data_IF_540218766814
#
_entry.id   IF_540218766814
#
_cell.length_a   1.000
_cell.length_b   1.000
_cell.length_c   1.000
_cell.angle_alpha   90.00
_cell.angle_beta   90.00
_cell.angle_gamma   90.00
#
_symmetry.space_group_name_H-M   'P 1'
#
loop_
_entity.id
_entity.type
_entity.pdbx_description
1 polymer ?
#
# COMPACT_ATOMS: atom_id res chain seq x y z
N UNK A 1 34.04 9.49 15.34
CA UNK A 1 33.12 10.71 15.77
C UNK A 1 32.32 10.58 17.00
N UNK A 2 32.63 10.69 18.54
CA UNK A 2 31.53 10.25 19.54
C UNK A 2 30.90 11.49 19.64
N UNK A 3 29.45 11.65 18.43
CA UNK A 3 28.86 12.94 18.53
C UNK A 3 28.55 13.20 20.04
N UNK A 4 27.89 14.61 20.37
CA UNK A 4 27.40 14.83 21.44
C UNK A 4 26.13 14.23 21.24
N UNK A 5 25.44 14.11 22.22
CA UNK A 5 23.84 13.87 22.21
C UNK A 5 23.32 14.82 22.92
N UNK A 6 23.00 15.87 22.70
CA UNK A 6 21.72 17.13 22.77
C UNK A 6 20.24 16.60 22.96
N UNK A 7 19.89 16.82 24.04
CA UNK A 7 18.15 16.38 24.42
C UNK A 7 17.70 17.59 23.42
N UNK A 8 16.76 17.03 22.86
CA UNK A 8 15.59 17.43 21.54
C UNK A 8 14.26 17.63 22.23
N UNK A 9 13.68 18.40 22.50
CA UNK A 9 12.52 19.10 23.15
C UNK A 9 11.22 19.17 22.47
N UNK A 10 10.32 18.05 22.10
CA UNK A 10 9.26 18.81 20.82
C UNK A 10 7.75 18.55 21.79
N UNK A 11 6.57 19.52 21.26
CA UNK A 11 5.55 19.58 21.03
C UNK A 11 4.41 18.17 20.96
N UNK A 12 5.05 17.97 20.02
CA UNK A 12 4.88 16.55 19.49
C UNK A 12 5.78 16.03 18.70
N UNK A 13 5.46 14.44 18.54
CA UNK A 13 6.57 13.79 18.27
C UNK A 13 6.19 12.94 17.47
N UNK A 14 6.01 12.79 15.73
CA UNK A 14 5.56 11.77 14.47
C UNK A 14 6.88 10.93 14.51
N UNK A 15 6.08 9.82 14.64
CA UNK A 15 6.76 8.57 13.96
C UNK A 15 6.32 7.73 12.86
N UNK A 16 7.13 8.34 12.01
CA UNK A 16 6.80 8.42 10.54
C UNK A 16 8.37 7.20 9.99
N UNK A 17 9.20 6.08 10.89
CA UNK A 17 10.13 5.31 10.60
C UNK A 17 9.96 4.22 10.58
N UNK A 18 8.91 3.78 9.53
CA UNK A 18 8.71 2.80 8.98
C UNK A 18 8.49 1.10 9.81
N UNK A 19 8.32 0.40 8.74
CA UNK A 19 7.81 -0.83 9.78
C UNK A 19 8.21 -1.40 11.20
N UNK A 20 9.65 -1.29 11.16
CA UNK A 20 10.06 -1.84 12.10
C UNK A 20 10.39 -0.09 13.34
N UNK A 21 9.93 0.85 12.88
CA UNK A 21 10.21 1.95 13.75
C UNK A 21 10.29 1.67 15.22
N UNK A 22 11.57 2.56 15.67
CA UNK A 22 12.13 2.60 17.10
C UNK A 22 11.19 3.16 17.74
N UNK A 23 10.15 4.43 17.16
CA UNK A 23 9.33 5.43 17.66
C UNK A 23 8.31 4.69 18.36
N UNK A 24 7.47 3.96 17.79
CA UNK A 24 6.66 2.99 18.38
C UNK A 24 6.75 1.96 19.70
N UNK A 25 8.58 1.51 19.55
CA UNK A 25 8.56 0.75 20.35
C UNK A 25 8.97 1.49 21.12
N UNK A 26 9.39 2.87 21.65
CA UNK A 26 9.56 3.70 22.52
C UNK A 26 8.35 4.23 23.41
N UNK A 27 7.28 4.07 22.70
CA UNK A 27 6.10 4.51 23.49
C UNK A 27 5.15 3.58 24.19
N UNK A 28 6.08 1.69 23.43
CA UNK A 28 5.24 0.39 24.10
C UNK A 28 3.80 0.14 23.14
N UNK A 29 3.82 0.38 21.93
CA UNK A 29 2.32 0.21 21.48
C UNK A 29 2.71 -0.94 20.92
N UNK A 30 1.24 -1.90 21.37
CA UNK A 30 1.10 -3.62 20.86
C UNK A 30 1.11 -3.21 19.35
N UNK A 31 1.64 -4.27 18.88
CA UNK A 31 0.89 -4.64 17.16
C UNK A 31 0.44 -5.59 17.02
N UNK A 32 -0.58 -5.64 16.27
CA UNK A 32 -1.55 -6.92 15.26
C UNK A 32 -0.50 -7.36 14.73
N UNK A 33 0.07 -8.52 14.13
CA UNK A 33 0.57 -8.93 13.30
C UNK A 33 0.43 -10.22 12.52
N UNK A 34 -0.16 -10.37 11.67
CA UNK A 34 -0.44 -11.54 10.69
C UNK A 34 -0.04 -11.88 9.71
N UNK A 35 1.04 -12.81 9.12
CA UNK A 35 2.09 -13.05 8.09
C UNK A 35 0.75 -13.50 7.17
N UNK A 36 0.87 -13.45 5.66
CA UNK A 36 -0.12 -13.30 4.80
C UNK A 36 0.80 -14.71 4.15
N UNK A 37 1.52 -15.43 4.34
CA UNK A 37 2.18 -17.06 3.78
C UNK A 37 2.17 -16.62 2.77
N UNK A 38 3.09 -15.07 1.85
CA UNK A 38 3.45 -14.84 0.58
C UNK A 38 4.36 -14.11 0.78
N UNK A 39 5.68 -14.16 -0.14
CA UNK A 39 6.38 -13.02 -0.73
C UNK A 39 6.41 -12.11 -1.71
N UNK A 40 6.95 -10.99 -2.13
CA UNK A 40 6.52 -10.29 -3.00
C UNK A 40 7.99 -10.36 -3.60
N UNK A 41 8.00 -10.52 -5.11
CA UNK A 41 9.42 -10.39 -5.82
C UNK A 41 8.79 -9.08 -6.53
N UNK A 42 10.01 -8.43 -6.77
CA UNK A 42 10.23 -6.95 -7.40
C UNK A 42 11.37 -6.77 -7.87
N UNK A 43 11.04 -6.61 -9.47
CA UNK A 43 12.31 -6.73 -10.22
C UNK A 43 11.73 -5.62 -11.34
N UNK A 44 12.80 -5.25 -12.56
CA UNK A 44 12.71 -3.66 -13.22
C UNK A 44 12.35 -4.78 -14.45
N UNK A 45 11.54 -4.94 -15.58
CA UNK A 45 11.78 -5.57 -16.93
C UNK A 45 11.70 -4.54 -17.89
N UNK A 46 11.55 -4.57 -19.56
CA UNK A 46 11.51 -4.26 -20.44
C UNK A 46 10.19 -5.17 -21.13
N UNK A 47 9.08 -4.33 -21.86
CA UNK A 47 7.75 -4.86 -22.46
C UNK A 47 8.06 -4.41 -23.84
N UNK A 48 8.15 -5.63 -24.65
CA UNK A 48 8.44 -4.98 -26.10
C UNK A 48 7.18 -4.52 -26.84
N UNK A 49 6.04 -4.66 -26.39
CA UNK A 49 4.69 -3.92 -26.84
C UNK A 49 4.76 -2.76 -25.94
N UNK A 50 5.40 -2.28 -24.95
CA UNK A 50 5.06 -1.08 -23.91
C UNK A 50 3.48 -1.53 -23.46
N UNK A 51 3.86 0.10 -22.35
CA UNK A 51 2.65 -0.49 -20.73
C UNK A 51 1.69 0.47 -21.24
N UNK A 52 1.19 2.07 -22.15
CA UNK A 52 1.15 2.64 -22.70
C UNK A 52 -0.08 3.25 -21.08
N UNK A 53 1.45 3.63 -20.53
CA UNK A 53 0.75 4.34 -19.53
C UNK A 53 -0.13 3.71 -18.58
N UNK A 54 -0.15 2.28 -18.46
CA UNK A 54 -1.44 1.53 -17.33
C UNK A 54 -0.80 0.90 -17.04
N UNK A 55 -1.17 0.69 -15.92
CA UNK A 55 -0.55 -0.32 -14.77
C UNK A 55 -1.60 -1.44 -14.79
N UNK A 56 -1.13 -2.75 -15.26
CA UNK A 56 -1.42 -4.57 -15.61
C UNK A 56 -0.87 -4.95 -14.31
N UNK A 57 -2.44 -5.85 -14.18
CA UNK A 57 -2.78 -6.51 -12.84
C UNK A 57 -3.27 -8.04 -13.56
N UNK A 58 -2.93 -8.92 -12.94
CA UNK A 58 -3.06 -10.71 -13.63
C UNK A 58 -3.50 -11.39 -12.18
N UNK A 59 -4.24 -11.70 -11.95
CA UNK A 59 -4.50 -12.54 -10.83
C UNK A 59 -4.27 -13.83 -10.90
N UNK A 60 -3.15 -14.54 -11.01
CA UNK A 60 -2.64 -16.11 -11.06
C UNK A 60 -3.11 -16.76 -9.61
N UNK A 61 -3.38 -18.46 -10.36
CA UNK A 61 -3.40 -19.17 -8.99
C UNK A 61 -2.64 -19.61 -7.48
N UNK A 62 -1.63 -18.82 -8.08
CA UNK A 62 -0.08 -18.92 -7.68
C UNK A 62 0.04 -17.48 -6.51
N UNK A 63 -1.11 -15.88 -6.92
CA UNK A 63 -0.77 -14.93 -6.21
C UNK A 63 -1.02 -13.63 -7.20
N UNK A 64 -1.19 -12.51 -7.39
CA UNK A 64 -1.13 -11.12 -7.98
C UNK A 64 -0.19 -10.97 -8.22
N UNK A 65 0.54 -11.00 -9.81
CA UNK A 65 1.61 -10.10 -10.06
C UNK A 65 0.70 -8.72 -11.19
N UNK A 66 1.36 -7.67 -10.51
CA UNK A 66 1.52 -6.62 -11.06
C UNK A 66 2.88 -6.18 -11.95
N UNK A 67 2.19 -5.22 -13.17
CA UNK A 67 3.17 -4.64 -14.01
C UNK A 67 2.83 -3.02 -13.97
N UNK A 68 3.91 -2.11 -13.27
CA UNK A 68 3.71 -1.27 -13.18
C UNK A 68 4.86 -0.11 -13.61
N UNK A 69 4.14 1.17 -14.79
CA UNK A 69 4.45 1.43 -15.31
C UNK A 69 6.03 2.24 -14.45
N UNK A 70 7.49 2.51 -15.06
CA UNK A 70 7.91 3.50 -14.41
C UNK A 70 8.18 4.67 -15.38
N UNK A 71 7.83 5.94 -15.04
CA UNK A 71 8.42 6.89 -15.73
C UNK A 71 9.42 7.51 -15.26
N UNK A 72 10.08 8.65 -16.00
CA UNK A 72 9.68 8.96 -17.60
C UNK A 72 10.41 8.63 -18.61
N UNK A 73 10.79 7.16 -18.07
CA UNK A 73 11.79 7.04 -19.50
C UNK A 73 11.37 6.36 -20.94
N UNK A 74 10.95 5.37 -20.67
CA UNK A 74 10.20 4.96 -22.11
C UNK A 74 8.87 4.50 -21.60
N UNK A 75 8.46 3.82 -22.90
CA UNK A 75 6.70 3.04 -22.83
C UNK A 75 6.88 1.28 -22.53
N UNK A 76 8.34 0.72 -22.27
CA UNK A 76 8.73 -0.27 -22.28
C UNK A 76 8.91 -0.53 -21.09
N UNK A 77 9.26 0.18 -19.77
CA UNK A 77 9.93 -0.31 -18.48
C UNK A 77 8.82 0.03 -17.17
N UNK A 78 8.31 -1.55 -16.63
CA UNK A 78 7.58 -1.79 -16.01
C UNK A 78 8.64 -2.00 -14.81
N UNK A 79 8.03 -1.59 -13.76
CA UNK A 79 8.43 -2.68 -12.44
C UNK A 79 7.44 -3.64 -12.07
N UNK A 80 7.69 -4.46 -11.75
CA UNK A 80 6.84 -5.64 -11.06
C UNK A 80 6.65 -5.78 -9.82
N UNK A 81 5.49 -6.55 -9.21
CA UNK A 81 4.93 -6.90 -8.07
C UNK A 81 4.55 -8.43 -7.69
N UNK A 82 5.37 -9.35 -7.92
CA UNK A 82 4.63 -10.81 -8.36
C UNK A 82 4.38 -11.37 -6.42
N UNK A 83 3.09 -11.13 -6.24
CA UNK A 83 3.11 -11.87 -4.56
C UNK A 83 2.65 -13.50 -4.85
N UNK A 84 3.67 -14.02 -4.46
CA UNK A 84 3.51 -15.50 -4.19
C UNK A 84 3.76 -16.48 -3.07
N UNK A 85 3.61 -17.98 -3.15
CA UNK A 85 3.67 -18.68 -2.18
C UNK A 85 5.22 -18.40 -1.82
N UNK A 86 6.27 -18.60 -0.68
CA UNK A 86 6.99 -18.90 -0.09
C UNK A 86 8.40 -19.50 -1.49
N UNK A 87 7.62 -20.58 -1.07
CA UNK A 87 7.95 -21.71 -2.07
C UNK A 87 8.07 -21.40 -3.49
N UNK A 88 7.00 -20.40 -4.05
CA UNK A 88 6.72 -20.56 -5.62
C UNK A 88 7.92 -18.94 -5.80
N UNK A 89 7.86 -18.37 -4.67
CA UNK A 89 8.84 -16.96 -4.44
C UNK A 89 10.49 -17.62 -4.62
N UNK A 90 10.66 -18.86 -4.18
CA UNK A 90 11.90 -19.42 -3.80
C UNK A 90 12.80 -19.84 -5.69
N UNK A 91 11.75 -20.48 -6.11
CA UNK A 91 11.19 -21.20 -7.48
C UNK A 91 11.52 -20.03 -8.88
N UNK A 92 10.89 -19.37 -8.74
CA UNK A 92 10.97 -18.14 -9.67
C UNK A 92 12.09 -17.67 -9.62
N UNK A 93 12.71 -17.39 -8.34
CA UNK A 93 13.91 -16.40 -7.59
C UNK A 93 15.02 -17.05 -8.24
N UNK A 94 15.07 -18.52 -8.59
CA UNK A 94 15.93 -19.15 -8.80
C UNK A 94 16.23 -19.82 -10.26
N UNK A 95 15.04 -19.16 -10.76
CA UNK A 95 15.34 -19.48 -12.54
C UNK A 95 16.52 -18.27 -12.91
N UNK A 96 17.01 -18.66 -14.22
CA UNK A 96 17.88 -17.54 -15.11
C UNK A 96 16.95 -16.63 -15.09
N UNK A 97 17.25 -15.79 -15.92
CA UNK A 97 16.89 -14.43 -16.50
C UNK A 97 15.87 -14.38 -17.55
N UNK A 98 16.17 -15.71 -18.61
CA UNK A 98 15.27 -15.79 -19.49
C UNK A 98 14.45 -16.87 -20.10
N UNK A 99 14.40 -17.73 -18.69
CA UNK A 99 13.28 -18.63 -18.11
C UNK A 99 12.59 -17.48 -17.07
N UNK A 100 12.38 -16.79 -16.25
CA UNK A 100 11.68 -15.49 -15.48
C UNK A 100 11.34 -15.11 -16.43
N UNK A 101 11.92 -14.26 -17.58
CA UNK A 101 10.86 -13.45 -18.16
C UNK A 101 10.07 -14.76 -19.14
N UNK A 102 10.28 -15.41 -19.47
CA UNK A 102 9.44 -16.40 -20.06
C UNK A 102 7.75 -16.63 -19.13
N UNK A 103 8.37 -16.72 -18.39
CA UNK A 103 7.33 -17.30 -17.11
C UNK A 103 6.19 -15.80 -17.04
N UNK A 104 6.93 -14.58 -16.66
CA UNK A 104 6.36 -13.22 -16.64
C UNK A 104 5.36 -12.89 -18.12
N UNK A 105 6.29 -13.56 -18.98
CA UNK A 105 5.45 -13.76 -20.64
C UNK A 105 3.67 -13.84 -20.42
N UNK A 106 4.53 -15.39 -20.08
CA UNK A 106 2.94 -16.31 -20.16
C UNK A 106 2.24 -16.00 -18.95
N UNK A 107 2.58 -15.26 -18.03
CA UNK A 107 1.45 -15.18 -16.89
C UNK A 107 0.89 -13.82 -17.36
N UNK A 108 1.16 -13.01 -18.02
CA UNK A 108 0.35 -11.57 -19.02
C UNK A 108 -0.01 -11.91 -20.24
N UNK A 109 -0.18 -13.66 -20.45
CA UNK A 109 -0.87 -13.82 -21.44
C UNK A 109 -0.46 -12.91 -22.92
N UNK A 110 0.97 -12.81 -22.54
CA UNK A 110 1.36 -12.37 -24.16
C UNK A 110 0.73 -10.56 -24.03
N UNK A 111 0.00 -10.01 -23.02
CA UNK A 111 -0.38 -8.63 -23.54
C UNK A 111 0.43 -7.50 -23.58
N UNK A 112 1.88 -7.95 -23.37
CA UNK A 112 3.01 -6.70 -22.78
C UNK A 112 3.93 -7.01 -24.27
N UNK A 113 3.61 -8.42 -24.41
CA UNK A 113 4.72 -9.03 -25.66
C UNK A 113 5.38 -9.54 -24.87
N UNK A 114 6.98 -9.94 -25.79
CA UNK A 114 8.15 -10.32 -25.00
C UNK A 114 8.40 -9.69 -23.83
N UNK A 115 9.09 -9.88 -22.67
CA UNK A 115 9.66 -9.46 -21.91
C UNK A 115 10.86 -9.73 -21.65
N UNK A 116 11.74 -8.81 -20.62
CA UNK A 116 12.98 -8.82 -20.92
C UNK A 116 13.53 -8.51 -19.37
N UNK A 117 14.08 -9.01 -18.31
CA UNK A 117 14.55 -9.39 -17.13
C UNK A 117 15.77 -8.04 -17.12
N UNK A 118 15.67 -6.89 -16.57
CA UNK A 118 16.72 -5.72 -16.85
C UNK A 118 17.26 -5.41 -15.69
N UNK A 119 16.41 -5.71 -13.97
CA UNK A 119 17.61 -5.44 -12.68
C UNK A 119 17.42 -7.10 -12.10
N UNK A 120 18.33 -6.70 -10.80
CA UNK A 120 18.12 -7.95 -10.02
C UNK A 120 16.79 -8.49 -9.05
N UNK A 121 16.49 -9.31 -8.96
CA UNK A 121 15.19 -9.70 -8.31
C UNK A 121 15.34 -9.58 -6.62
N UNK A 122 14.30 -8.60 -6.15
CA UNK A 122 14.22 -8.87 -4.78
C UNK A 122 13.08 -9.29 -4.10
N UNK A 123 13.36 -10.29 -2.96
CA UNK A 123 12.05 -10.68 -2.26
C UNK A 123 11.67 -10.12 -1.01
N UNK A 124 10.24 -10.23 -0.43
CA UNK A 124 10.57 -9.57 0.53
C UNK A 124 8.99 -10.30 1.30
N UNK A 125 8.75 -10.84 2.44
CA UNK A 125 7.49 -11.39 2.97
C UNK A 125 6.81 -10.25 3.40
N UNK A 126 6.28 -10.56 2.84
CA UNK A 126 4.14 -10.00 2.86
C UNK A 126 3.85 -10.11 4.56
N UNK A 127 3.71 -9.07 5.13
CA UNK A 127 2.96 -8.95 6.79
C UNK A 127 2.09 -7.97 7.18
N UNK A 128 0.88 -8.37 7.56
CA UNK A 128 0.04 -7.32 7.93
C UNK A 128 0.60 -6.41 9.13
N UNK A 129 0.74 -5.70 9.65
CA UNK A 129 0.98 -4.92 10.99
C UNK A 129 0.34 -3.89 11.04
N UNK A 130 -0.43 -3.50 12.17
CA UNK A 130 -1.22 -3.02 12.45
C UNK A 130 -1.54 -2.21 14.40
N UNK A 131 -0.80 -1.18 14.29
CA UNK A 131 -0.55 -0.51 15.58
C UNK A 131 -1.81 -0.34 16.53
N UNK A 132 -1.97 -1.31 18.04
CA UNK A 132 -3.01 -1.16 18.87
C UNK A 132 -3.88 0.50 18.83
N UNK A 133 -2.76 1.66 18.88
CA UNK A 133 -2.78 2.68 18.96
C UNK A 133 -2.09 3.35 18.00
N UNK A 134 -2.46 4.67 17.10
CA UNK A 134 -1.56 5.45 16.87
C UNK A 134 -1.32 6.46 17.25
N UNK A 135 -1.71 6.66 18.95
CA UNK A 135 -1.34 7.97 19.39
C UNK A 135 -0.77 7.43 20.80
N UNK A 136 0.01 7.85 21.44
CA UNK A 136 0.32 7.87 22.81
C UNK A 136 0.88 8.91 23.54
N UNK A 137 0.24 9.83 24.13
CA UNK A 137 0.45 10.97 24.78
C UNK A 137 0.78 11.54 23.47
N UNK A 138 2.13 12.51 23.63
CA UNK A 138 2.21 13.48 22.81
C UNK A 138 2.78 12.98 21.28
N UNK A 139 3.07 11.42 21.58
CA UNK A 139 3.78 10.99 19.82
C UNK A 139 2.36 10.16 19.33
N UNK A 140 2.72 10.14 17.93
CA UNK A 140 1.96 9.77 17.00
C UNK A 140 2.52 9.41 15.96
N UNK A 141 1.95 7.73 15.58
CA UNK A 141 2.55 7.09 14.28
C UNK A 141 1.24 7.08 13.15
N UNK A 142 2.17 7.19 12.06
CA UNK A 142 1.71 7.41 10.93
C UNK A 142 2.57 6.05 9.52
N UNK A 143 1.85 6.39 8.84
CA UNK A 143 2.93 5.46 7.28
C UNK A 143 2.78 3.77 8.36
N UNK A 144 4.10 3.23 7.46
CA UNK A 144 4.22 1.66 8.19
C UNK A 144 4.80 1.60 9.40
N UNK A 145 4.90 2.66 10.33
CA UNK A 145 4.83 3.03 11.55
C UNK A 145 3.86 2.49 12.37
N UNK A 146 2.71 2.76 11.71
CA UNK A 146 0.88 2.64 12.57
C UNK A 146 1.03 1.42 11.99
N UNK A 147 0.59 1.02 10.07
CA UNK A 147 0.28 0.60 9.97
C UNK A 147 1.29 -0.53 8.44
N UNK A 148 1.27 -1.67 8.18
CA UNK A 148 1.49 -2.37 7.03
C UNK A 148 0.49 -3.35 6.70
N UNK A 149 0.56 -2.82 4.90
CA UNK A 149 -0.58 -3.22 4.26
C UNK A 149 -0.48 -4.34 3.22
N UNK A 150 -0.90 -5.31 2.70
CA UNK A 150 -0.61 -5.98 1.59
C UNK A 150 -0.17 -5.14 0.49
N UNK A 151 0.43 -5.53 -0.15
CA UNK A 151 0.68 -4.30 -1.35
C UNK A 151 -0.35 -4.68 -2.88
N UNK A 152 -1.41 -5.61 -2.89
CA UNK A 152 -2.38 -5.69 -3.85
C UNK A 152 -2.54 -4.71 -4.81
N UNK A 153 -2.22 -3.84 -4.14
CA UNK A 153 -2.46 -2.63 -4.98
C UNK A 153 -1.84 -1.55 -4.84
N UNK A 154 -0.83 -1.62 -4.32
CA UNK A 154 0.43 -0.51 -4.25
C UNK A 154 0.12 0.48 -3.00
N UNK A 155 -0.87 0.48 -2.52
CA UNK A 155 -1.77 1.82 -1.78
C UNK A 155 -1.22 1.65 -0.45
N UNK A 156 -0.45 1.09 0.09
CA UNK A 156 0.52 1.00 1.39
C UNK A 156 0.79 2.89 1.58
N UNK A 157 1.93 3.00 0.67
CA UNK A 157 2.41 4.07 0.42
C UNK A 157 1.24 5.67 0.46
N UNK A 158 0.48 5.23 -0.26
CA UNK A 158 -0.62 6.09 -0.40
C UNK A 158 -1.49 6.48 1.02
N UNK A 159 -1.87 5.20 1.39
CA UNK A 159 -2.43 5.67 3.10
C UNK A 159 -1.45 6.17 3.82
N UNK A 160 -0.03 5.93 3.43
CA UNK A 160 0.81 6.67 4.80
C UNK A 160 0.81 8.21 4.56
N UNK A 161 0.69 8.34 3.10
CA UNK A 161 0.64 10.29 2.41
C UNK A 161 -0.73 10.64 3.15
N UNK A 162 -1.84 9.92 3.06
CA UNK A 162 -3.58 10.39 3.50
C UNK A 162 -2.67 10.60 5.05
N UNK A 163 -2.44 9.94 5.94
CA UNK A 163 -1.98 9.61 7.27
C UNK A 163 -1.39 10.75 7.48
N UNK A 164 -0.34 11.78 6.87
CA UNK A 164 0.46 12.59 6.95
C UNK A 164 -0.28 14.09 6.44
N UNK A 165 -0.90 13.84 5.56
CA UNK A 165 -2.10 15.15 4.99
C UNK A 165 -2.87 15.11 6.21
N UNK A 166 -3.67 14.16 6.48
CA UNK A 166 -4.70 14.40 7.77
C UNK A 166 -3.88 15.06 9.11
N UNK A 167 -2.79 14.67 9.75
CA UNK A 167 -2.30 14.70 10.54
C UNK A 167 -1.39 16.18 10.56
N UNK A 168 -1.57 16.68 9.29
CA UNK A 168 -0.88 18.31 9.08
C UNK A 168 -2.10 19.26 8.98
N UNK A 169 -3.11 19.07 8.29
CA UNK A 169 -4.49 19.34 9.04
C UNK A 169 -4.93 19.60 9.73
N UNK A 170 -4.51 18.65 10.75
CA UNK A 170 -4.90 19.10 11.97
C UNK A 170 -4.27 19.62 12.71
N UNK A 171 -2.93 19.66 12.48
CA UNK A 171 -2.27 20.47 13.55
C UNK A 171 -1.96 21.92 12.67
N UNK A 172 -2.91 22.06 11.73
CA UNK A 172 -2.87 23.54 11.67
C UNK A 172 -3.97 24.23 11.81
N UNK A 173 -5.12 23.27 11.65
CA UNK A 173 -6.32 23.52 12.07
C UNK A 173 -6.02 23.95 13.86
N UNK A 174 -5.28 23.28 14.59
CA UNK A 174 -5.28 23.94 16.06
C UNK A 174 -4.10 25.05 16.07
N UNK A 175 -3.09 25.58 15.06
CA UNK A 175 -2.61 26.46 15.00
C UNK A 175 -3.09 27.94 14.58
N UNK A 176 -4.53 27.48 13.92
CA UNK A 176 -4.91 28.60 13.74
C UNK A 176 -6.66 28.84 14.80
N UNK A 177 -7.08 27.90 15.42
CA UNK A 177 -8.21 28.38 15.91
C UNK A 177 -7.43 28.50 17.60
N UNK A 178 -6.28 29.24 18.03
CA UNK A 178 -5.87 29.35 18.95
C UNK A 178 -4.82 30.51 18.84
N UNK A 179 -5.89 31.53 18.71
CA UNK A 179 -5.52 33.33 18.61
C UNK A 179 -4.07 33.46 19.67
N UNK A 180 -4.24 33.52 21.11
CA UNK A 180 -2.78 33.73 21.57
C UNK A 180 -2.50 32.84 22.64
N UNK A 181 -1.12 32.43 23.12
CA UNK A 181 -0.70 31.91 24.19
C UNK A 181 -0.17 30.37 23.50
N UNK A 182 0.33 29.59 24.16
CA UNK A 182 0.91 28.58 24.02
C UNK A 182 0.48 26.95 23.35
N UNK A 183 0.24 27.22 22.36
CA UNK A 183 -0.38 26.13 21.22
C UNK A 183 -0.21 24.73 21.32
N UNK A 184 -1.36 24.41 22.19
CA UNK A 184 -1.26 23.07 22.13
C UNK A 184 -1.39 22.32 21.15
N UNK A 185 -0.21 21.86 20.49
CA UNK A 185 -0.08 20.91 18.98
C UNK A 185 -0.76 19.07 19.62
N UNK A 186 -0.52 18.68 20.84
CA UNK A 186 -0.92 17.81 21.15
C UNK A 186 -1.97 17.64 21.64
N UNK A 187 -3.11 18.28 21.54
CA UNK A 187 -4.53 18.43 22.32
C UNK A 187 -5.14 16.92 22.07
N UNK A 188 -5.44 15.90 23.06
CA UNK A 188 -5.84 15.10 23.46
C UNK A 188 -6.93 14.84 22.96
N UNK A 189 -8.02 15.41 22.53
CA UNK A 189 -9.39 15.39 22.00
C UNK A 189 -8.68 15.30 19.87
N UNK A 190 -8.18 15.94 19.32
CA UNK A 190 -7.85 15.95 17.96
C UNK A 190 -6.98 14.77 17.25
N UNK A 191 -6.13 14.57 18.52
CA UNK A 191 -5.34 13.31 18.50
C UNK A 191 -5.85 11.96 18.28
N UNK A 192 -6.65 12.09 19.30
CA UNK A 192 -7.47 10.89 19.59
C UNK A 192 -8.76 10.76 18.45
N UNK A 193 -9.11 11.66 17.84
CA UNK A 193 -10.44 11.70 16.80
C UNK A 193 -9.29 11.27 15.18
N UNK A 194 -8.31 12.21 15.31
CA UNK A 194 -7.25 11.66 13.88
C UNK A 194 -6.77 9.52 13.95
N UNK A 195 -6.14 9.68 15.52
CA UNK A 195 -6.23 7.81 15.27
C UNK A 195 -7.18 7.12 15.23
N UNK A 196 -8.41 7.19 15.51
CA UNK A 196 -9.64 6.53 15.47
C UNK A 196 -10.10 6.73 13.70
N UNK A 197 -9.84 7.91 13.25
CA UNK A 197 -10.34 8.00 11.68
C UNK A 197 -9.17 7.44 10.72
N UNK A 198 -7.57 7.64 10.91
CA UNK A 198 -6.52 6.50 10.67
C UNK A 198 -6.66 5.03 11.02
N UNK A 199 -7.32 5.06 11.71
CA UNK A 199 -7.22 2.90 12.19
C UNK A 199 -8.29 2.61 11.29
N UNK A 200 -9.61 3.16 11.46
CA UNK A 200 -10.58 2.77 10.97
C UNK A 200 -10.39 2.39 9.24
N UNK A 201 -9.58 3.48 8.66
CA UNK A 201 -9.68 3.26 7.45
C UNK A 201 -8.32 2.38 7.79
N UNK A 202 -7.57 2.07 7.56
CA UNK A 202 -6.41 1.13 7.44
C UNK A 202 -7.00 -0.24 8.03
N UNK A 203 -8.07 -0.91 8.67
CA UNK A 203 -8.60 -1.75 9.67
C UNK A 203 -9.45 -2.05 8.19
N UNK A 204 -10.42 -1.14 6.99
CA UNK A 204 -11.17 -1.31 6.07
C UNK A 204 -10.61 -1.55 5.19
N UNK A 205 -9.41 -1.28 5.01
CA UNK A 205 -8.23 -1.44 3.32
C UNK A 205 -7.74 -3.02 3.65
N UNK A 206 -7.34 -3.32 5.09
CA UNK A 206 -6.57 -4.72 5.58
C UNK A 206 -8.05 -5.68 5.26
N UNK A 207 -9.35 -5.44 5.57
CA UNK A 207 -10.66 -6.44 5.41
C UNK A 207 -10.79 -6.67 4.32
N UNK A 208 -10.64 -5.18 3.00
CA UNK A 208 -10.78 -5.31 1.75
C UNK A 208 -10.27 -6.07 1.26
N UNK A 209 -8.75 -5.98 1.23
CA UNK A 209 -7.91 -7.22 0.45
C UNK A 209 -7.70 -8.15 0.79
N UNK A 210 -8.13 -8.81 2.09
CA UNK A 210 -8.29 -9.70 2.38
C UNK A 210 -9.51 -10.29 2.31
N UNK A 211 -10.93 -9.89 1.90
CA UNK A 211 -11.89 -10.28 0.86
C UNK A 211 -11.50 -10.95 -0.55
N UNK A 212 -10.66 -9.71 -1.43
CA UNK A 212 -10.00 -9.86 -2.53
C UNK A 212 -9.43 -11.09 -2.78
N UNK A 213 -8.17 -11.34 -1.37
CA UNK A 213 -7.94 -12.40 -1.82
C UNK A 213 -8.27 -13.57 -1.39
N UNK A 214 -9.27 -13.60 -0.44
CA UNK A 214 -10.17 -14.64 -0.49
C UNK A 214 -10.73 -15.61 -1.41
N UNK A 215 -11.44 -14.14 -2.40
CA UNK A 215 -11.96 -14.37 -2.89
C UNK A 215 -11.37 -15.24 -4.74
N UNK A 216 -10.26 -15.01 -4.54
CA UNK A 216 -9.20 -15.14 -5.80
C UNK A 216 -8.79 -16.37 -5.50
N UNK A 217 -8.54 -17.23 -4.13
CA UNK A 217 -7.73 -17.78 -3.66
C UNK A 217 -8.59 -19.23 -4.06
N UNK A 218 -9.94 -18.96 -3.78
CA UNK A 218 -10.82 -20.02 -4.25
C UNK A 218 -10.96 -20.73 -5.82
N UNK A 219 -10.88 -21.46 -5.94
CA UNK A 219 -11.02 -22.64 -6.92
C UNK A 219 -11.71 -23.45 -7.69
N UNK A 220 -12.30 -23.49 -6.69
CA UNK A 220 -13.65 -24.23 -6.99
C UNK A 220 -14.77 -24.04 -8.37
N UNK A 221 -14.92 -24.67 -9.63
CA UNK A 221 -15.65 -24.34 -10.63
C UNK A 221 -16.70 -23.55 -10.71
N UNK A 222 -18.08 -23.64 -9.47
CA UNK A 222 -18.55 -22.84 -9.19
C UNK A 222 -18.59 -21.55 -8.83
N UNK A 223 -17.44 -21.27 -8.19
CA UNK A 223 -17.13 -20.00 -7.81
C UNK A 223 -16.15 -18.89 -8.67
N UNK A 224 -15.50 -19.67 -9.98
CA UNK A 224 -14.68 -19.15 -11.22
C UNK A 224 -16.19 -18.62 -12.02
N UNK A 225 -16.96 -19.56 -12.02
CA UNK A 225 -18.26 -19.28 -12.58
C UNK A 225 -18.95 -17.75 -11.85
N UNK A 226 -18.88 -18.15 -10.97
CA UNK A 226 -19.80 -16.67 -10.46
C UNK A 226 -18.92 -15.82 -9.92
N UNK A 227 -17.49 -15.62 -9.96
CA UNK A 227 -16.51 -14.68 -10.04
C UNK A 227 -16.77 -13.92 -11.66
N UNK A 228 -16.73 -14.79 -12.65
CA UNK A 228 -16.52 -14.19 -14.03
C UNK A 228 -18.34 -13.74 -14.20
N UNK A 229 -19.16 -13.75 -13.42
CA UNK A 229 -20.15 -13.05 -14.35
C UNK A 229 -20.64 -11.92 -13.02
N UNK A 230 -19.54 -11.99 -12.29
CA UNK A 230 -19.81 -10.55 -11.06
C UNK A 230 -19.27 -9.87 -11.33
N UNK A 231 -18.20 -10.32 -11.79
CA UNK A 231 -17.06 -8.85 -12.68
C UNK A 231 -17.62 -8.65 -13.77
N UNK A 232 -18.25 -9.46 -14.79
CA UNK A 232 -18.94 -8.80 -16.06
C UNK A 232 -20.72 -7.64 -15.67
N UNK A 233 -21.23 -8.16 -14.56
CA UNK A 233 -21.83 -7.39 -13.89
C UNK A 233 -21.39 -6.33 -13.42
N UNK A 234 -20.25 -5.68 -12.73
CA UNK A 234 -19.80 -4.91 -12.12
C UNK A 234 -19.21 -4.39 -13.21
N UNK A 235 -18.89 -4.43 -14.25
CA UNK A 235 -18.48 -4.22 -15.62
C UNK A 235 -18.94 -3.17 -16.15
N UNK A 236 -20.67 -3.46 -16.11
CA UNK A 236 -21.59 -3.08 -17.07
C UNK A 236 -22.65 -2.34 -16.39
N UNK A 237 -22.48 -2.44 -14.79
CA UNK A 237 -23.05 -1.09 -13.82
C UNK A 237 -22.24 -0.04 -13.35
N UNK A 238 -22.30 0.96 -14.31
CA UNK A 238 -21.71 2.03 -14.10
C UNK A 238 -21.26 2.68 -12.84
N UNK A 239 -22.55 2.96 -11.79
CA UNK A 239 -22.22 2.91 -10.62
C UNK A 239 -21.48 2.68 -9.51
N UNK A 240 -21.87 1.53 -9.45
CA UNK A 240 -20.98 0.15 -8.84
C UNK A 240 -19.54 -0.12 -9.11
N UNK A 241 -19.41 0.11 -10.36
CA UNK A 241 -17.56 0.34 -11.26
C UNK A 241 -16.83 1.55 -10.81
N UNK A 242 -17.84 3.13 -10.51
CA UNK A 242 -17.42 4.03 -10.19
C UNK A 242 -16.61 4.15 -9.19
N UNK A 243 -17.87 3.44 -8.20
CA UNK A 243 -17.01 3.58 -6.13
C UNK A 243 -16.02 2.53 -6.19
N UNK A 244 -16.32 1.71 -7.17
CA UNK A 244 -14.77 0.67 -7.08
C UNK A 244 -13.60 1.05 -7.48
N UNK A 245 -13.44 2.21 -8.49
CA UNK A 245 -12.56 2.97 -9.35
C UNK A 245 -12.22 4.02 -8.38
N UNK A 246 -13.33 4.82 -7.73
CA UNK A 246 -12.89 5.82 -6.58
C UNK A 246 -12.00 5.06 -5.67
N UNK A 247 -12.61 4.16 -5.17
CA UNK A 247 -12.09 3.47 -3.93
C UNK A 247 -10.49 2.79 -4.31
N UNK A 248 -10.56 2.41 -5.17
CA UNK A 248 -9.14 2.22 -6.00
C UNK A 248 -7.88 3.15 -5.97
N UNK A 249 -9.03 4.31 -6.95
CA UNK A 249 -8.07 5.62 -6.46
C UNK A 249 -7.56 5.95 -5.63
N UNK A 250 -8.25 5.97 -4.13
CA UNK A 250 -8.24 6.40 -3.37
C UNK A 250 -9.01 7.97 -3.08
N UNK A 251 -9.77 8.02 -4.37
CA UNK A 251 -10.69 9.59 -4.45
C UNK A 251 -11.81 8.99 -3.11
N UNK A 252 -11.91 8.99 -1.89
CA UNK A 252 -12.34 9.40 -1.05
C UNK A 252 -13.28 11.00 -1.12
N UNK A 253 -14.60 11.39 -0.40
CA UNK A 253 -15.46 12.39 -0.21
C UNK A 253 -14.78 13.56 0.71
N UNK A 254 -14.14 12.45 1.74
CA UNK A 254 -13.00 13.07 2.72
C UNK A 254 -12.13 13.37 2.86
N UNK A 255 -11.83 12.99 1.80
CA UNK A 255 -9.92 13.03 1.86
C UNK A 255 -9.38 14.43 2.74
N UNK A 256 -8.17 14.97 3.35
CA UNK A 256 -7.88 15.90 3.90
C UNK A 256 -7.50 16.80 2.47
N UNK A 257 -7.71 18.11 2.65
CA UNK A 257 -7.29 19.53 1.32
C UNK A 257 -5.80 18.76 0.67
N UNK A 258 -4.49 18.69 1.49
CA UNK A 258 -3.61 18.14 0.90
C UNK A 258 -3.56 17.11 0.01
N UNK A 259 -4.26 15.87 0.39
CA UNK A 259 -4.85 15.24 -0.62
C UNK A 259 -5.56 15.12 -1.42
N UNK A 260 -6.50 16.33 -1.72
CA UNK A 260 -7.37 16.17 -3.25
C UNK A 260 -6.59 17.03 -3.68
N UNK A 261 -7.46 16.14 -4.87
CA UNK A 261 -6.48 17.25 -6.57
C UNK A 261 -7.45 18.16 -6.85
N UNK A 262 -6.63 19.44 -6.72
CA UNK A 262 -7.28 20.66 -7.03
C UNK A 262 -7.14 20.26 -8.97
N UNK A 263 -8.68 20.29 -9.34
CA UNK A 263 -8.95 20.29 -10.78
C UNK A 263 -8.71 21.90 -10.92
N UNK A 264 -7.63 22.01 -11.70
CA UNK A 264 -7.85 23.39 -12.49
C UNK A 264 -8.05 23.42 -14.04
#
# INVERSE_FOLDING_TARGET
SKGTQAPLIAKLVVGADGANSWVRKQIDTPMITRDYDHHAIVATIKCSQGHENTAWQVFLPTGPLAFLPLFPHDNATCSIVYSTSPKEAKRLTALNAIDFAKELTAASDGKLGNIELVSERFTYPLTMRLAQDFVKGRVVLIGDAAHTIHPLAGQGVNLGLVDAAALAQNITSLMSAQRTGDKNLASPRVLKAFSRARKSEATEMIAAMEAIKQTFSLQQPGVKLFRGIGLSLLDNVKPAKKILIEKALGLKSDLPELAQRKLN
#
